data_IF_195235021157
#
_entry.id   IF_195235021157
#
_cell.length_a   1.000
_cell.length_b   1.000
_cell.length_c   1.000
_cell.angle_alpha   90.00
_cell.angle_beta   90.00
_cell.angle_gamma   90.00
#
_symmetry.space_group_name_H-M   'P 1'
#
loop_
_entity.id
_entity.type
_entity.pdbx_description
1 polymer ?
#
# COMPACT_ATOMS: atom_id res chain seq x y z
N UNK A 1 36.88 56.69 33.35
CA UNK A 1 37.34 55.88 31.85
C UNK A 1 35.94 56.16 31.21
N UNK A 2 35.22 57.30 30.67
CA UNK A 2 35.78 57.39 29.32
C UNK A 2 34.28 56.79 28.81
N UNK A 3 33.31 57.30 28.39
CA UNK A 3 32.98 58.23 27.44
C UNK A 3 32.29 57.74 26.52
N UNK A 4 31.29 57.59 26.01
CA UNK A 4 29.81 58.57 25.80
C UNK A 4 28.49 58.55 25.35
N UNK A 5 27.81 58.99 26.22
CA UNK A 5 26.39 59.87 26.23
C UNK A 5 25.97 59.86 25.00
N UNK A 6 24.76 59.64 24.81
CA UNK A 6 23.60 60.09 24.18
C UNK A 6 23.07 60.31 22.43
N UNK A 7 21.64 59.87 22.75
CA UNK A 7 20.65 60.52 22.13
C UNK A 7 20.55 61.03 20.35
N UNK A 8 19.74 60.82 19.73
CA UNK A 8 19.15 61.52 18.78
C UNK A 8 18.00 60.33 18.23
N UNK A 9 16.56 60.91 18.05
CA UNK A 9 15.85 60.40 17.59
C UNK A 9 15.53 60.79 16.11
N UNK A 10 15.23 59.95 15.37
CA UNK A 10 14.51 60.33 13.83
C UNK A 10 13.63 59.27 13.22
N UNK A 11 12.72 60.00 13.08
CA UNK A 11 11.62 58.82 12.68
C UNK A 11 11.58 58.48 11.31
N UNK A 12 11.02 57.32 11.01
CA UNK A 12 11.29 57.44 9.32
C UNK A 12 9.90 56.39 9.19
N UNK A 13 8.88 56.73 9.01
CA UNK A 13 7.17 55.37 9.10
C UNK A 13 8.00 54.51 7.61
N UNK A 14 7.43 53.06 7.78
CA UNK A 14 7.91 52.22 6.60
C UNK A 14 6.78 50.99 7.03
N UNK A 15 5.76 50.59 6.68
CA UNK A 15 4.77 49.41 7.08
C UNK A 15 6.13 48.84 6.05
N UNK A 16 5.70 47.31 6.70
CA UNK A 16 5.67 46.46 5.82
C UNK A 16 5.10 45.00 6.77
N UNK A 17 3.90 45.11 6.88
CA UNK A 17 3.37 43.63 7.35
C UNK A 17 3.06 42.51 5.67
N UNK A 18 4.45 41.75 6.11
CA UNK A 18 4.05 40.75 5.32
C UNK A 18 3.24 40.04 5.41
N UNK A 19 1.52 39.95 5.49
CA UNK A 19 0.79 38.72 5.97
C UNK A 19 1.04 38.12 5.60
N UNK A 20 1.49 36.59 6.36
CA UNK A 20 1.08 35.27 5.86
C UNK A 20 -0.52 35.49 5.86
N UNK A 21 -0.92 35.00 4.34
CA UNK A 21 -2.09 35.19 3.89
C UNK A 21 -2.14 34.08 2.57
N UNK A 22 -1.30 32.69 2.58
CA UNK A 22 -2.04 31.82 1.67
C UNK A 22 -3.31 31.43 1.71
N UNK A 23 -4.48 32.25 1.73
CA UNK A 23 -5.79 31.67 1.79
C UNK A 23 -5.81 31.11 0.19
N UNK A 24 -6.67 30.12 0.44
CA UNK A 24 -7.28 29.33 -0.92
C UNK A 24 -8.56 30.40 -1.68
N UNK A 25 -8.01 30.59 -2.78
CA UNK A 25 -8.62 31.42 -3.74
C UNK A 25 -8.42 31.16 -5.22
N UNK A 26 -8.36 29.53 -5.28
CA UNK A 26 -8.62 29.10 -6.68
C UNK A 26 -9.90 29.24 -7.22
N UNK A 27 -10.27 30.56 -7.65
CA UNK A 27 -11.32 31.00 -8.09
C UNK A 27 -11.41 31.02 -9.24
N UNK A 28 -12.40 30.69 -10.24
CA UNK A 28 -12.71 30.70 -11.94
C UNK A 28 -12.46 31.92 -12.28
N UNK A 29 -11.22 31.64 -13.40
CA UNK A 29 -11.05 33.13 -14.21
C UNK A 29 -11.45 33.74 -14.89
N UNK A 30 -10.99 35.16 -15.18
CA UNK A 30 -12.14 36.06 -15.92
C UNK A 30 -12.70 34.84 -17.94
N UNK A 31 -11.61 34.41 -17.84
CA UNK A 31 -12.35 33.45 -19.01
C UNK A 31 -12.83 32.64 -18.82
N UNK A 32 -13.24 32.05 -17.50
CA UNK A 32 -14.25 31.00 -17.39
C UNK A 32 -13.13 29.43 -16.86
N UNK A 33 -12.27 29.77 -17.21
CA UNK A 33 -10.85 28.47 -16.60
C UNK A 33 -11.53 28.02 -15.09
N UNK A 34 -11.46 26.53 -14.72
CA UNK A 34 -11.09 26.45 -13.66
C UNK A 34 -10.40 25.51 -13.46
N UNK A 35 -9.94 25.34 -11.70
CA UNK A 35 -8.48 24.77 -11.63
C UNK A 35 -9.11 24.31 -10.54
N UNK A 36 -8.73 22.46 -10.44
CA UNK A 36 -8.93 21.78 -9.38
C UNK A 36 -7.97 21.33 -9.17
N UNK A 37 -7.93 20.97 -7.76
CA UNK A 37 -6.28 20.44 -7.17
C UNK A 37 -6.86 18.56 -6.92
N UNK A 38 -5.47 17.98 -7.63
CA UNK A 38 -5.53 16.27 -7.51
C UNK A 38 -4.28 15.85 -6.67
N UNK A 39 -5.04 15.55 -5.43
CA UNK A 39 -3.63 15.47 -4.09
C UNK A 39 -3.29 14.08 -4.47
N UNK A 40 -2.06 14.02 -5.05
CA UNK A 40 -1.74 12.85 -4.95
C UNK A 40 -0.74 12.07 -3.72
N UNK A 41 -0.84 10.91 -3.96
CA UNK A 41 -0.13 10.24 -3.08
C UNK A 41 1.13 9.33 -3.05
N UNK A 42 0.75 8.65 -4.85
CA UNK A 42 1.81 7.70 -5.68
C UNK A 42 2.79 8.55 -6.34
N UNK A 43 3.67 9.08 -5.45
CA UNK A 43 4.91 9.59 -6.01
C UNK A 43 5.96 9.58 -6.81
N UNK A 44 6.13 8.08 -7.35
CA UNK A 44 6.87 7.25 -8.10
C UNK A 44 6.30 7.03 -9.69
N UNK A 45 4.86 7.71 -9.55
CA UNK A 45 3.83 7.92 -10.86
C UNK A 45 3.70 8.99 -11.17
N UNK A 46 4.58 10.33 -10.20
CA UNK A 46 3.64 11.79 -10.76
C UNK A 46 3.85 11.75 -12.50
N UNK A 47 5.32 11.73 -13.12
CA UNK A 47 5.42 11.64 -14.13
C UNK A 47 4.10 11.19 -15.09
N UNK A 48 4.04 10.48 -14.92
CA UNK A 48 2.79 9.13 -15.55
C UNK A 48 1.61 10.27 -15.73
N UNK A 49 0.92 10.70 -14.22
CA UNK A 49 -0.15 11.30 -13.89
C UNK A 49 -0.21 12.82 -14.17
N UNK A 50 1.06 13.20 -14.14
CA UNK A 50 1.22 14.61 -14.88
C UNK A 50 0.48 14.30 -16.49
N UNK A 51 1.15 13.51 -17.28
CA UNK A 51 1.29 13.15 -18.97
C UNK A 51 -0.40 13.18 -19.07
N UNK A 52 -1.19 12.02 -18.36
CA UNK A 52 -2.69 12.09 -18.11
C UNK A 52 -3.30 13.28 -17.70
N UNK A 53 -2.72 14.04 -16.99
CA UNK A 53 -3.05 15.22 -16.28
C UNK A 53 -3.72 16.12 -17.77
N UNK A 54 -2.33 16.54 -18.65
CA UNK A 54 -2.11 17.21 -19.39
C UNK A 54 -3.04 16.64 -20.76
N UNK A 55 -3.48 15.23 -20.84
CA UNK A 55 -4.26 15.06 -21.88
C UNK A 55 -5.46 15.34 -21.46
N UNK A 56 -5.86 15.18 -20.49
CA UNK A 56 -6.87 15.61 -19.73
C UNK A 56 -7.37 17.27 -20.21
N UNK A 57 -6.56 17.93 -19.34
CA UNK A 57 -6.25 19.15 -20.06
C UNK A 57 -7.04 19.61 -21.67
N UNK A 58 -6.14 18.78 -22.31
CA UNK A 58 -6.35 19.09 -23.77
C UNK A 58 -7.71 18.79 -24.23
N UNK A 59 -7.97 17.78 -24.07
CA UNK A 59 -9.56 17.86 -24.07
C UNK A 59 -10.69 18.34 -23.35
N UNK A 60 -10.06 18.94 -22.54
CA UNK A 60 -11.06 20.22 -21.78
C UNK A 60 -10.45 21.06 -21.00
N UNK A 61 -10.28 22.50 -22.39
CA UNK A 61 -9.18 23.51 -22.44
C UNK A 61 -9.79 24.42 -21.46
N UNK A 62 -10.86 24.16 -20.46
CA UNK A 62 -11.12 25.11 -19.27
C UNK A 62 -11.42 24.66 -18.01
N UNK A 63 -10.59 23.64 -18.20
CA UNK A 63 -10.02 22.47 -16.68
C UNK A 63 -8.64 22.78 -16.66
N UNK A 64 -8.37 23.23 -15.70
CA UNK A 64 -7.19 22.65 -15.13
C UNK A 64 -6.95 21.78 -13.77
N UNK A 65 -5.82 20.86 -13.82
CA UNK A 65 -5.66 19.89 -12.71
C UNK A 65 -4.06 20.27 -12.18
N UNK A 66 -4.57 20.51 -10.74
CA UNK A 66 -2.69 20.96 -10.46
C UNK A 66 -2.95 19.57 -9.43
N UNK A 67 -1.84 18.47 -9.85
CA UNK A 67 -1.12 17.84 -9.16
C UNK A 67 -0.31 17.99 -8.09
N UNK A 68 -0.34 17.84 -7.18
CA UNK A 68 -0.35 18.13 -5.64
C UNK A 68 0.89 16.68 -5.00
N UNK A 69 1.76 17.09 -4.58
CA UNK A 69 2.97 15.92 -4.49
C UNK A 69 3.41 16.82 -3.03
N UNK A 70 3.44 16.01 -2.15
CA UNK A 70 4.75 16.63 -0.95
C UNK A 70 5.03 15.71 -0.23
N UNK A 71 6.14 16.40 0.43
CA UNK A 71 6.45 14.95 2.03
C UNK A 71 5.71 14.89 2.88
N UNK A 72 5.26 13.53 3.36
CA UNK A 72 4.04 13.26 4.50
C UNK A 72 3.00 13.27 3.81
N UNK A 73 2.56 13.25 2.79
CA UNK A 73 1.13 13.27 2.14
C UNK A 73 0.12 13.34 3.16
N UNK A 74 0.24 11.83 3.80
CA UNK A 74 -1.34 11.32 4.65
C UNK A 74 -1.37 12.46 5.67
N UNK A 75 -0.39 12.69 6.52
CA UNK A 75 0.09 13.83 7.92
C UNK A 75 -0.57 14.72 7.24
N UNK A 76 -0.07 15.65 6.01
CA UNK A 76 -0.51 16.97 5.78
C UNK A 76 -2.44 16.64 5.14
N UNK A 77 -2.51 15.66 4.05
CA UNK A 77 -4.02 15.34 4.28
C UNK A 77 -5.14 15.49 5.55
N UNK A 78 -4.44 14.39 6.58
CA UNK A 78 -5.15 14.86 7.90
C UNK A 78 -5.33 16.06 8.10
N UNK A 79 -4.11 16.83 7.93
CA UNK A 79 -3.65 18.35 8.59
C UNK A 79 -4.96 19.18 8.05
N UNK A 80 -5.05 19.31 7.11
CA UNK A 80 -6.17 19.92 5.55
C UNK A 80 -7.42 19.57 5.53
N UNK A 81 -7.95 18.27 5.82
CA UNK A 81 -9.37 17.66 5.84
C UNK A 81 -9.88 18.44 7.42
N UNK A 82 -8.68 18.36 8.45
CA UNK A 82 -9.15 18.87 9.77
C UNK A 82 -9.63 20.56 9.94
N UNK A 83 -8.10 21.14 8.72
CA UNK A 83 -8.68 22.51 8.86
C UNK A 83 -9.78 23.15 7.79
N UNK A 84 -10.74 21.93 7.24
CA UNK A 84 -11.62 22.02 6.39
C UNK A 84 -11.24 22.49 4.60
N UNK A 85 -9.81 22.48 4.33
CA UNK A 85 -9.26 22.68 3.67
C UNK A 85 -9.03 21.44 2.74
N UNK A 86 -10.08 20.70 1.97
CA UNK A 86 -10.16 19.16 1.25
C UNK A 86 -9.82 19.83 -0.11
N UNK A 87 -8.61 18.97 -0.37
CA UNK A 87 -8.47 18.87 -1.84
C UNK A 87 -9.30 18.42 -2.96
N UNK A 88 -9.72 18.73 -4.01
CA UNK A 88 -11.11 18.38 -5.00
C UNK A 88 -11.07 16.88 -5.12
N UNK A 89 -10.17 16.52 -5.94
CA UNK A 89 -9.78 14.90 -6.09
C UNK A 89 -8.70 15.19 -5.00
N UNK A 90 -8.68 13.50 -4.41
CA UNK A 90 -7.77 13.28 -3.17
C UNK A 90 -7.26 11.38 -3.55
N UNK A 91 -5.92 11.27 -3.84
CA UNK A 91 -5.75 9.79 -3.57
C UNK A 91 -5.55 9.73 -2.01
N UNK A 92 -6.35 8.42 -1.77
CA UNK A 92 -6.82 7.96 -0.39
C UNK A 92 -6.87 6.68 -0.57
N UNK A 93 -5.57 5.62 0.20
CA UNK A 93 -5.84 4.37 0.55
C UNK A 93 -7.44 3.86 1.30
N UNK A 94 -8.08 3.35 0.57
CA UNK A 94 -10.01 3.33 0.96
C UNK A 94 -9.80 2.38 1.67
N UNK A 95 -8.63 0.88 2.23
CA UNK A 95 -8.84 0.39 3.58
C UNK A 95 -8.43 1.47 4.86
N UNK A 96 -7.98 2.51 4.62
CA UNK A 96 -7.49 3.86 5.79
C UNK A 96 -8.71 3.97 6.83
N UNK A 97 -8.51 3.85 8.31
CA UNK A 97 -9.24 4.60 9.08
C UNK A 97 -10.00 5.81 8.53
N UNK A 98 -8.77 6.82 8.24
CA UNK A 98 -9.43 8.12 7.39
C UNK A 98 -10.11 8.44 6.57
N UNK A 99 -10.47 6.76 5.09
CA UNK A 99 -11.26 7.40 4.52
C UNK A 99 -12.64 6.99 5.57
N UNK A 100 -12.62 5.54 6.39
CA UNK A 100 -13.75 5.12 6.75
C UNK A 100 -14.80 6.66 7.59
N UNK A 101 -14.00 6.95 8.51
CA UNK A 101 -14.35 8.29 9.68
C UNK A 101 -14.37 9.40 8.47
N UNK A 102 -13.90 9.67 7.66
CA UNK A 102 -14.13 11.34 6.83
C UNK A 102 -15.43 10.67 5.72
N UNK A 103 -15.34 9.64 5.36
CA UNK A 103 -17.23 9.19 4.66
C UNK A 103 -17.77 9.91 5.63
N UNK A 104 -17.72 8.72 7.21
CA UNK A 104 -18.71 9.06 7.63
C UNK A 104 -19.45 10.66 8.11
N UNK A 105 -18.42 10.77 8.31
CA UNK A 105 -18.58 12.41 8.93
C UNK A 105 -18.92 13.12 7.30
N UNK A 106 -18.93 12.79 6.42
CA UNK A 106 -19.42 13.55 4.65
C UNK A 106 -18.79 14.32 4.03
N UNK A 107 -17.41 13.87 4.00
CA UNK A 107 -15.76 14.92 3.60
C UNK A 107 -16.05 14.68 2.45
N UNK A 108 -16.19 13.14 2.01
CA UNK A 108 -16.35 13.00 0.53
C UNK A 108 -17.86 12.58 0.21
N UNK A 109 -17.77 13.05 -1.43
CA UNK A 109 -18.81 12.59 -2.37
C UNK A 109 -19.41 11.13 -2.31
N UNK A 110 -20.64 11.14 -2.14
CA UNK A 110 -21.15 9.27 -2.54
C UNK A 110 -20.92 9.30 -3.96
N UNK A 111 -20.13 8.29 -4.50
CA UNK A 111 -20.49 8.07 -6.19
C UNK A 111 -20.65 6.41 -6.07
N UNK A 112 -21.59 6.01 -5.35
CA UNK A 112 -22.62 4.74 -5.57
C UNK A 112 -23.31 4.97 -6.61
N UNK A 113 -24.24 6.08 -7.57
CA UNK A 113 -24.58 5.83 -8.43
C UNK A 113 -23.96 6.80 -10.01
N UNK A 114 -22.64 6.43 -9.77
CA UNK A 114 -21.63 7.33 -10.57
C UNK A 114 -21.67 5.92 -11.79
N UNK A 115 -21.80 6.55 -13.32
CA UNK A 115 -21.89 5.61 -14.20
C UNK A 115 -20.59 5.01 -14.45
N UNK A 116 -19.52 5.49 -14.12
CA UNK A 116 -18.40 5.58 -14.26
C UNK A 116 -17.44 4.51 -13.21
N UNK A 117 -18.23 4.48 -12.28
CA UNK A 117 -18.26 3.45 -11.05
C UNK A 117 -18.65 1.90 -11.69
N UNK A 118 -19.47 2.10 -12.72
CA UNK A 118 -19.56 0.19 -13.29
C UNK A 118 -18.25 0.13 -13.82
N UNK A 119 -16.95 0.82 -14.40
CA UNK A 119 -16.31 0.76 -15.56
C UNK A 119 -14.83 0.14 -14.02
N UNK A 120 -15.73 -0.25 -12.47
CA UNK A 120 -14.95 -1.37 -11.85
C UNK A 120 -15.12 -2.36 -11.60
N UNK A 121 -14.28 -3.42 -11.53
CA UNK A 121 -14.73 -4.71 -11.33
C UNK A 121 -16.17 -4.92 -10.38
N UNK A 122 -16.80 -5.61 -10.41
CA UNK A 122 -17.88 -5.97 -9.77
C UNK A 122 -17.42 -6.50 -8.12
N UNK A 123 -17.92 -5.66 -7.27
CA UNK A 123 -17.87 -5.99 -5.87
C UNK A 123 -16.73 -5.35 -5.35
N UNK A 124 -15.70 -5.04 -6.12
CA UNK A 124 -14.35 -4.54 -5.39
C UNK A 124 -14.40 -3.28 -5.02
N UNK A 125 -15.16 -2.25 -5.20
CA UNK A 125 -14.95 -1.06 -4.84
C UNK A 125 -16.25 -0.52 -3.19
N UNK A 126 -16.97 -1.81 -3.60
CA UNK A 126 -18.00 -2.10 -2.11
C UNK A 126 -17.05 -2.74 -1.05
N UNK A 127 -16.17 -3.54 -1.51
CA UNK A 127 -15.01 -3.57 -0.20
C UNK A 127 -14.49 -2.58 1.05
N UNK A 128 -14.67 -1.60 0.28
CA UNK A 128 -14.67 -0.38 1.43
C UNK A 128 -15.95 0.49 1.39
N UNK A 129 -16.92 0.23 1.14
CA UNK A 129 -18.14 0.76 1.59
C UNK A 129 -17.72 1.16 2.70
N UNK A 130 -18.71 2.80 3.00
CA UNK A 130 -18.99 2.73 4.56
C UNK A 130 -20.58 3.39 4.47
N UNK A 131 -21.42 2.61 5.15
CA UNK A 131 -22.55 2.74 5.42
C UNK A 131 -23.21 2.90 4.19
N UNK A 132 -23.09 1.28 3.34
CA UNK A 132 -23.38 0.89 2.09
C UNK A 132 -23.44 2.10 1.20
N UNK A 133 -22.30 2.88 1.61
CA UNK A 133 -22.27 4.08 -0.32
C UNK A 133 -20.69 3.39 0.06
N UNK A 134 -20.25 4.03 -1.77
CA UNK A 134 -18.88 3.90 -2.25
C UNK A 134 -18.51 5.16 -2.29
N UNK A 135 -17.33 5.91 -1.68
CA UNK A 135 -16.57 7.10 -1.40
C UNK A 135 -15.56 7.09 -2.29
N UNK A 136 -14.89 6.13 -2.81
CA UNK A 136 -13.77 6.06 -3.66
C UNK A 136 -14.14 5.33 -4.88
N UNK A 137 -12.95 5.94 -5.89
CA UNK A 137 -12.60 4.41 -6.58
C UNK A 137 -11.27 4.18 -6.98
N UNK A 138 -11.26 2.79 -6.76
CA UNK A 138 -10.10 1.97 -6.57
C UNK A 138 -9.40 1.82 -7.90
N UNK A 139 -8.49 2.41 -8.85
CA UNK A 139 -8.34 2.17 -10.03
C UNK A 139 -7.22 0.95 -10.28
N UNK A 140 -6.30 1.04 -9.32
CA UNK A 140 -5.56 0.08 -9.06
C UNK A 140 -5.61 -0.67 -7.41
N UNK A 141 -5.14 -2.04 -7.44
CA UNK A 141 -4.68 -2.42 -5.90
C UNK A 141 -2.82 -3.02 -6.15
N UNK A 142 -2.72 -2.53 -5.25
CA UNK A 142 -1.84 -3.47 -4.52
C UNK A 142 -1.91 -5.06 -4.32
N UNK A 143 -0.33 -6.10 -4.46
CA UNK A 143 -0.79 -7.20 -3.98
C UNK A 143 0.39 -7.59 -3.02
N UNK A 144 0.51 -8.66 -2.57
CA UNK A 144 1.38 -9.08 -1.97
C UNK A 144 2.25 -10.70 -1.88
N UNK A 145 3.85 -10.80 -2.02
CA UNK A 145 3.56 -12.28 -2.32
C UNK A 145 5.28 -12.38 -2.03
N UNK A 146 5.89 -13.28 -2.89
CA UNK A 146 7.40 -13.51 -2.78
C UNK A 146 8.18 -13.78 -4.17
N UNK A 147 8.92 -12.36 -4.30
CA UNK A 147 9.66 -12.57 -5.37
C UNK A 147 10.88 -13.15 -6.05
N UNK A 148 10.56 -14.08 -6.71
CA UNK A 148 11.89 -15.00 -7.08
C UNK A 148 12.76 -14.92 -8.43
N UNK A 149 13.67 -14.89 -8.69
CA UNK A 149 14.92 -15.79 -9.95
C UNK A 149 14.12 -16.64 -10.30
N UNK A 150 13.81 -16.33 -11.62
CA UNK A 150 13.55 -17.57 -12.53
C UNK A 150 14.39 -18.36 -13.54
N UNK A 151 15.79 -17.52 -13.92
CA UNK A 151 16.44 -18.71 -14.19
C UNK A 151 17.01 -19.16 -13.27
N UNK A 152 17.34 -18.62 -11.86
CA UNK A 152 18.36 -19.31 -10.88
C UNK A 152 17.75 -20.47 -10.06
N UNK A 153 16.09 -20.95 -10.46
CA UNK A 153 14.91 -21.51 -9.94
C UNK A 153 15.27 -22.86 -11.11
N UNK A 154 15.63 -22.47 -12.66
CA UNK A 154 15.29 -23.21 -13.45
C UNK A 154 16.87 -24.21 -13.70
N UNK A 155 17.78 -23.56 -13.17
CA UNK A 155 19.22 -23.60 -12.98
C UNK A 155 19.48 -24.80 -12.10
N UNK A 156 18.49 -24.66 -10.85
CA UNK A 156 19.12 -25.28 -9.91
C UNK A 156 17.83 -26.56 -9.23
N UNK A 157 17.12 -26.53 -10.46
CA UNK A 157 15.77 -27.39 -10.92
C UNK A 157 14.87 -27.26 -9.37
N UNK A 158 14.51 -25.89 -9.05
CA UNK A 158 13.51 -25.80 -8.07
C UNK A 158 12.09 -25.23 -8.50
N UNK A 159 11.13 -25.42 -7.87
CA UNK A 159 9.75 -24.88 -8.79
C UNK A 159 9.35 -23.97 -7.20
N UNK A 160 8.18 -23.27 -8.06
CA UNK A 160 7.62 -22.67 -6.36
C UNK A 160 6.50 -23.61 -5.84
N UNK A 161 6.81 -23.38 -4.51
CA UNK A 161 5.97 -24.19 -3.59
C UNK A 161 4.52 -23.67 -3.41
N UNK A 162 3.62 -24.56 -3.42
CA UNK A 162 1.90 -25.11 -3.21
C UNK A 162 1.87 -25.04 -1.97
N UNK A 163 2.69 -24.87 -1.08
CA UNK A 163 2.09 -25.70 0.47
C UNK A 163 3.01 -25.19 1.41
N UNK A 164 2.48 -24.97 2.68
CA UNK A 164 4.05 -24.47 3.38
C UNK A 164 4.95 -25.21 3.71
N UNK A 165 4.82 -26.67 3.83
CA UNK A 165 5.80 -27.58 3.96
C UNK A 165 6.61 -27.66 2.65
N UNK A 166 6.07 -27.16 1.24
CA UNK A 166 6.97 -27.46 -0.09
C UNK A 166 7.54 -26.26 0.33
N UNK A 167 7.30 -25.30 0.14
CA UNK A 167 8.39 -23.86 0.93
C UNK A 167 9.28 -24.05 1.83
N UNK A 168 9.06 -24.18 2.74
CA UNK A 168 9.87 -25.14 3.67
C UNK A 168 11.15 -26.06 3.34
N UNK A 169 10.83 -26.30 2.01
CA UNK A 169 11.60 -27.77 1.53
C UNK A 169 12.61 -26.82 0.63
N UNK A 170 11.67 -25.94 -0.24
CA UNK A 170 12.54 -24.98 -1.22
C UNK A 170 13.52 -23.80 -0.81
N UNK A 171 13.27 -23.57 0.41
CA UNK A 171 14.03 -22.61 1.66
C UNK A 171 15.56 -23.40 2.13
N UNK A 172 15.35 -24.95 2.70
CA UNK A 172 16.25 -25.52 2.53
C UNK A 172 17.13 -26.29 1.50
N UNK A 173 16.28 -26.25 0.47
CA UNK A 173 17.06 -26.73 -0.78
C UNK A 173 17.99 -25.61 -1.46
N UNK A 174 17.69 -24.21 -1.31
CA UNK A 174 18.19 -23.16 -1.56
C UNK A 174 19.39 -23.47 -0.98
N UNK A 175 19.88 -23.24 0.73
CA UNK A 175 20.65 -22.97 1.06
C UNK A 175 21.67 -24.35 1.13
N UNK A 176 21.11 -25.40 0.75
CA UNK A 176 22.14 -27.04 0.68
C UNK A 176 22.92 -26.77 -0.71
N UNK A 177 22.18 -25.99 -1.58
CA UNK A 177 23.10 -25.54 -2.90
C UNK A 177 24.17 -24.43 -2.81
N UNK A 178 23.98 -24.01 -1.59
CA UNK A 178 25.07 -23.00 -1.26
C UNK A 178 24.28 -21.53 -1.58
N UNK A 179 23.47 -21.33 -1.70
CA UNK A 179 22.61 -20.06 -1.88
C UNK A 179 21.93 -19.32 -0.93
N UNK A 180 21.65 -18.18 -1.14
CA UNK A 180 20.91 -16.90 0.12
C UNK A 180 19.77 -17.52 -0.58
N UNK A 181 18.65 -17.99 0.10
CA UNK A 181 17.21 -17.87 -0.62
C UNK A 181 16.58 -16.27 -0.07
N UNK A 182 16.64 -15.64 1.02
CA UNK A 182 15.96 -14.29 1.32
C UNK A 182 16.87 -13.32 1.17
N UNK A 183 16.51 -12.09 0.95
CA UNK A 183 17.00 -10.68 0.99
C UNK A 183 15.78 -9.95 2.24
N UNK A 184 15.76 -10.34 3.36
CA UNK A 184 15.14 -9.63 4.45
C UNK A 184 15.55 -8.18 4.88
N UNK A 185 14.59 -7.43 5.24
CA UNK A 185 15.16 -5.78 5.60
C UNK A 185 14.68 -5.57 7.06
N UNK A 186 15.92 -5.99 7.98
CA UNK A 186 15.52 -6.41 9.15
C UNK A 186 15.15 -5.02 9.47
N UNK A 187 15.76 -3.73 9.33
CA UNK A 187 15.48 -2.59 9.63
C UNK A 187 14.14 -1.60 9.51
N UNK A 188 13.67 -2.43 8.24
CA UNK A 188 11.94 -2.15 7.60
C UNK A 188 11.71 -3.34 8.08
N UNK A 189 10.62 -2.93 9.44
CA UNK A 189 9.95 -4.30 9.43
C UNK A 189 8.40 -4.24 9.03
N UNK A 190 7.87 -2.65 8.00
CA UNK A 190 6.61 -3.02 7.64
C UNK A 190 6.72 -4.19 6.15
N UNK A 191 7.91 -4.55 5.88
CA UNK A 191 8.27 -5.01 4.63
C UNK A 191 7.63 -6.44 4.55
N UNK A 192 7.39 -7.45 6.01
CA UNK A 192 7.04 -8.13 6.66
C UNK A 192 5.37 -8.35 7.02
N UNK A 193 4.60 -7.56 7.08
CA UNK A 193 3.48 -7.22 7.33
C UNK A 193 2.47 -7.93 6.49
N UNK A 194 2.58 -8.30 4.99
CA UNK A 194 2.09 -9.32 4.25
C UNK A 194 2.17 -10.55 4.55
N UNK A 195 3.48 -10.88 4.65
CA UNK A 195 4.02 -11.79 5.00
C UNK A 195 3.04 -11.94 6.50
N UNK A 196 2.95 -11.89 7.60
CA UNK A 196 2.24 -12.35 8.19
C UNK A 196 1.06 -12.37 8.52
N UNK A 197 0.34 -11.32 7.97
CA UNK A 197 -1.08 -11.30 7.46
C UNK A 197 -1.77 -12.54 6.55
N UNK A 198 -0.66 -12.78 6.05
CA UNK A 198 -1.17 -14.04 5.26
C UNK A 198 -0.87 -15.02 5.42
N UNK A 199 0.10 -15.35 6.91
CA UNK A 199 0.39 -16.54 7.36
C UNK A 199 -1.00 -16.35 8.32
N UNK A 200 -1.26 -16.17 9.24
CA UNK A 200 -2.63 -15.94 9.59
C UNK A 200 -4.14 -15.99 8.77
N UNK A 201 -3.71 -15.64 7.67
CA UNK A 201 -5.17 -15.57 6.85
C UNK A 201 -5.07 -16.76 6.18
N UNK A 202 -3.87 -17.49 5.84
CA UNK A 202 -3.91 -19.13 5.44
C UNK A 202 -3.91 -20.30 6.40
N UNK A 203 -3.82 -19.68 7.66
CA UNK A 203 -4.03 -20.58 8.87
C UNK A 203 -5.15 -20.54 9.46
N UNK A 204 -6.14 -19.63 8.98
CA UNK A 204 -7.60 -19.49 9.65
C UNK A 204 -8.44 -19.60 8.34
N UNK A 205 -8.22 -19.38 7.31
CA UNK A 205 -9.04 -19.81 5.45
C UNK A 205 -9.76 -18.63 5.09
N UNK A 206 -8.81 -17.33 5.97
CA UNK A 206 -9.51 -16.28 5.03
C UNK A 206 -8.85 -15.05 5.91
N UNK A 207 -8.99 -13.38 5.29
CA UNK A 207 -8.95 -12.13 6.01
C UNK A 207 -9.79 -11.97 7.02
N UNK A 208 -11.40 -12.48 6.70
CA UNK A 208 -12.41 -12.19 7.65
C UNK A 208 -11.57 -13.16 8.88
N UNK A 209 -11.61 -14.18 9.04
CA UNK A 209 -11.13 -15.17 9.87
C UNK A 209 -9.84 -14.70 10.58
N UNK A 210 -8.53 -14.39 10.19
CA UNK A 210 -7.69 -14.21 10.77
C UNK A 210 -8.27 -12.62 11.70
N UNK A 211 -8.70 -11.95 11.47
CA UNK A 211 -9.57 -10.99 11.86
C UNK A 211 -10.34 -11.29 13.42
N UNK A 212 -11.11 -11.93 13.14
CA UNK A 212 -11.57 -13.06 14.21
C UNK A 212 -10.78 -13.31 14.97
N UNK A 213 -9.83 -14.11 14.80
CA UNK A 213 -8.58 -14.60 15.63
C UNK A 213 -7.81 -13.38 16.08
N UNK A 214 -7.59 -12.36 15.37
CA UNK A 214 -6.67 -11.82 15.87
C UNK A 214 -7.31 -10.58 16.97
N UNK A 215 -8.12 -10.03 15.67
CA UNK A 215 -9.09 -8.69 16.08
C UNK A 215 -10.34 -8.41 16.98
N UNK A 216 -11.28 -9.59 17.06
CA UNK A 216 -12.37 -9.47 17.18
C UNK A 216 -12.53 -10.82 18.15
N UNK A 217 -11.44 -11.35 18.64
CA UNK A 217 -11.50 -11.96 19.68
C UNK A 217 -11.37 -11.44 21.13
N UNK A 218 -11.66 -12.29 22.33
CA UNK A 218 -11.36 -11.82 23.37
C UNK A 218 -10.22 -11.12 23.91
N UNK A 219 -10.19 -10.46 25.04
CA UNK A 219 -8.53 -9.57 25.54
C UNK A 219 -7.99 -10.89 25.57
N UNK A 220 -6.65 -10.97 25.17
CA UNK A 220 -6.16 -11.78 25.99
C UNK A 220 -6.37 -13.65 25.48
N UNK A 221 -7.06 -13.90 24.57
CA UNK A 221 -7.47 -14.86 23.85
C UNK A 221 -6.09 -15.62 22.87
N UNK A 222 -5.33 -14.98 22.44
CA UNK A 222 -4.35 -15.29 21.35
C UNK A 222 -3.17 -15.80 22.53
N UNK A 223 -3.22 -17.73 22.23
CA UNK A 223 -2.23 -18.48 22.81
C UNK A 223 -1.24 -18.92 22.32
N UNK A 224 -0.15 -19.32 22.95
CA UNK A 224 0.90 -20.01 22.22
C UNK A 224 0.73 -21.30 22.20
N UNK A 225 -0.75 -22.17 22.73
CA UNK A 225 -1.03 -23.24 22.67
C UNK A 225 -2.24 -23.40 21.59
N UNK A 226 -2.32 -22.65 20.62
CA UNK A 226 -3.70 -22.38 19.88
C UNK A 226 -2.90 -23.35 18.60
N UNK A 227 -3.78 -23.94 17.63
CA UNK A 227 -3.27 -24.94 16.13
C UNK A 227 -3.20 -23.72 15.34
N UNK A 228 -3.98 -22.39 15.47
CA UNK A 228 -3.78 -21.06 14.61
C UNK A 228 -2.37 -20.48 15.54
N UNK A 229 -1.80 -20.66 16.31
CA UNK A 229 -0.60 -19.75 16.62
C UNK A 229 0.40 -20.72 15.81
N UNK A 230 0.49 -22.16 15.87
CA UNK A 230 1.44 -22.96 15.55
C UNK A 230 1.63 -23.01 14.29
N UNK A 231 0.23 -23.01 13.49
CA UNK A 231 0.44 -22.68 12.24
C UNK A 231 1.08 -21.79 11.24
N UNK A 232 0.68 -20.26 12.23
CA UNK A 232 1.42 -19.13 11.98
C UNK A 232 2.78 -18.79 12.22
N UNK A 233 3.17 -19.80 13.16
CA UNK A 233 4.57 -19.88 13.65
C UNK A 233 5.42 -20.59 12.80
N UNK A 234 4.66 -21.67 12.25
CA UNK A 234 5.45 -22.24 11.17
C UNK A 234 5.57 -21.92 10.02
N UNK A 235 4.84 -20.73 9.35
CA UNK A 235 4.86 -20.12 8.31
C UNK A 235 6.01 -19.26 8.63
N UNK A 236 6.03 -18.24 9.46
CA UNK A 236 7.17 -17.36 10.03
C UNK A 236 8.64 -17.73 10.28
N UNK A 237 8.68 -19.36 10.88
CA UNK A 237 9.53 -20.23 11.14
C UNK A 237 10.20 -20.58 9.58
N UNK A 238 9.72 -20.40 8.64
CA UNK A 238 10.35 -20.49 7.30
C UNK A 238 11.09 -19.87 7.19
N UNK A 239 11.17 -18.48 7.40
CA UNK A 239 12.09 -16.74 7.60
C UNK A 239 13.33 -17.17 8.20
N UNK A 240 13.24 -18.14 9.16
CA UNK A 240 13.84 -18.23 10.27
C UNK A 240 14.97 -19.55 10.09
N UNK A 241 14.49 -20.35 8.98
CA UNK A 241 15.13 -21.45 8.86
C UNK A 241 16.65 -20.84 8.64
N UNK A 242 18.13 -22.09 9.27
CA UNK A 242 19.12 -21.42 9.45
C UNK A 242 20.14 -20.95 8.17
N UNK A 243 21.06 -20.03 7.70
CA UNK A 243 21.42 -19.61 6.30
C UNK A 243 20.24 -18.66 5.35
N UNK A 244 19.01 -18.80 5.50
CA UNK A 244 17.99 -18.07 4.93
C UNK A 244 18.03 -17.19 4.61
N UNK A 245 18.97 -16.41 4.79
CA UNK A 245 18.72 -14.71 4.69
C UNK A 245 20.14 -14.40 4.58
N UNK A 246 20.32 -13.28 3.95
CA UNK A 246 21.57 -12.49 3.46
C UNK A 246 22.66 -12.24 4.87
N UNK A 247 23.71 -12.31 4.66
CA UNK A 247 24.45 -11.63 5.62
C UNK A 247 24.31 -9.99 6.02
N UNK A 248 24.16 -9.82 7.35
CA UNK A 248 23.93 -8.24 7.93
C UNK A 248 22.04 -7.80 7.82
N UNK A 249 21.15 -8.88 7.32
CA UNK A 249 20.15 -8.79 7.17
C UNK A 249 19.00 -7.82 8.24
N UNK A 250 19.71 -8.10 9.67
CA UNK A 250 19.30 -7.31 10.47
C UNK A 250 19.51 -5.65 10.81
N UNK A 251 20.41 -5.21 10.01
CA UNK A 251 20.75 -3.78 9.49
C UNK A 251 20.57 -3.46 7.97
N UNK A 252 19.99 -4.01 6.93
CA UNK A 252 19.45 -4.23 6.12
C UNK A 252 17.89 -3.26 5.92
N UNK A 253 17.93 -2.15 4.60
CA UNK A 253 16.52 -1.73 4.20
C UNK A 253 16.02 -1.96 3.54
N UNK A 254 14.79 -1.91 3.21
CA UNK A 254 14.38 -1.27 1.64
C UNK A 254 14.87 -1.91 0.92
N UNK A 255 15.58 -1.21 0.54
CA UNK A 255 16.16 -0.04 -1.03
C UNK A 255 18.00 -1.70 -0.90
N UNK A 256 18.18 -1.79 0.46
CA UNK A 256 19.52 -2.65 0.24
C UNK A 256 19.05 -4.42 -0.34
N UNK A 257 17.87 -4.52 0.03
CA UNK A 257 16.95 -5.74 0.21
C UNK A 257 16.82 -5.58 -1.60
N UNK A 258 15.82 -4.58 -2.27
CA UNK A 258 16.00 -4.73 -3.56
C UNK A 258 16.91 -5.01 -4.94
N UNK A 259 18.17 -4.27 -4.04
CA UNK A 259 19.64 -4.30 -4.77
C UNK A 259 20.25 -5.74 -4.59
N UNK A 260 20.15 -6.08 -3.46
CA UNK A 260 20.79 -7.56 -3.08
C UNK A 260 19.53 -8.48 -4.35
N UNK A 261 18.04 -8.32 -4.72
CA UNK A 261 17.45 -9.50 -5.20
C UNK A 261 18.07 -8.78 -6.55
N UNK A 262 17.76 -7.67 -7.06
CA UNK A 262 18.08 -7.57 -8.67
C UNK A 262 19.70 -7.65 -8.90
N UNK A 263 20.36 -8.09 -8.34
CA UNK A 263 21.87 -8.64 -8.45
C UNK A 263 21.83 -9.72 -8.47
N UNK A 264 20.84 -10.87 -7.90
CA UNK A 264 20.94 -12.06 -7.79
C UNK A 264 21.82 -12.92 -6.44
N UNK A 265 22.08 -12.09 -5.46
CA UNK A 265 22.84 -12.15 -4.40
C UNK A 265 22.03 -12.86 -3.22
N UNK A 266 20.90 -12.74 -3.34
CA UNK A 266 19.91 -13.71 -2.97
C UNK A 266 18.49 -14.26 -4.14
N UNK A 267 17.85 -15.13 -3.64
CA UNK A 267 17.04 -16.19 -5.15
C UNK A 267 15.64 -15.41 -4.85
N UNK A 268 14.73 -14.78 -3.99
CA UNK A 268 13.58 -14.33 -3.52
C UNK A 268 13.97 -13.33 -2.64
N UNK A 269 12.74 -12.52 -2.34
CA UNK A 269 12.28 -11.21 -1.38
C UNK A 269 10.55 -11.13 -1.15
N UNK A 270 10.30 -11.48 0.32
CA UNK A 270 8.99 -11.23 0.31
C UNK A 270 8.60 -9.95 -0.04
N UNK A 271 7.43 -9.50 -0.51
CA UNK A 271 7.21 -7.88 -0.72
C UNK A 271 5.90 -7.85 -1.97
N UNK A 272 5.63 -6.67 -1.80
CA UNK A 272 4.45 -6.15 -2.35
C UNK A 272 4.77 -5.89 -4.11
N UNK A 273 3.15 -5.49 -4.33
CA UNK A 273 3.55 -5.35 -6.29
C UNK A 273 4.28 -4.27 -6.32
N UNK A 274 4.59 -2.97 -5.59
CA UNK A 274 4.96 -1.66 -5.54
C UNK A 274 6.28 -1.81 -5.47
N UNK A 275 6.97 -2.98 -5.64
CA UNK A 275 8.69 -3.10 -5.40
C UNK A 275 9.42 -3.81 -6.58
N UNK A 276 8.39 -3.65 -8.07
CA UNK A 276 9.02 -4.18 -9.17
C UNK A 276 9.91 -2.92 -9.90
N UNK A 277 8.90 -1.55 -9.86
CA UNK A 277 9.07 -0.86 -10.36
C UNK A 277 10.68 -0.11 -9.99
N UNK A 278 11.12 -0.05 -8.50
CA UNK A 278 12.69 -0.24 -7.87
C UNK A 278 13.43 -1.25 -8.39
N UNK A 279 12.91 -2.37 -8.38
CA UNK A 279 13.59 -3.85 -8.91
C UNK A 279 14.31 -3.48 -10.35
N UNK A 280 13.37 -3.11 -10.98
CA UNK A 280 13.16 -3.13 -12.42
C UNK A 280 14.99 -1.91 -12.75
N UNK A 281 14.52 -0.64 -12.22
CA UNK A 281 15.44 0.19 -12.04
C UNK A 281 16.71 -0.08 -11.82
N UNK A 282 17.03 -0.81 -10.96
CA UNK A 282 18.19 -2.11 -10.62
C UNK A 282 19.06 -2.33 -11.65
N UNK A 283 17.92 -2.93 -13.16
CA UNK A 283 18.35 -3.66 -14.21
C UNK A 283 18.72 -5.31 -13.94
N UNK A 284 17.88 -5.78 -13.45
CA UNK A 284 18.37 -7.50 -13.27
C UNK A 284 18.73 -7.62 -14.45
N UNK A 285 19.36 -8.79 -14.31
CA UNK A 285 19.80 -9.73 -15.59
C UNK A 285 19.25 -11.10 -15.18
N UNK A 286 18.39 -11.09 -14.87
CA UNK A 286 17.71 -12.40 -14.74
C UNK A 286 15.90 -12.12 -14.68
N UNK A 287 14.90 -13.37 -15.47
CA UNK A 287 13.66 -13.12 -15.47
C UNK A 287 13.32 -13.13 -14.16
N UNK A 288 12.38 -12.19 -13.86
CA UNK A 288 11.47 -11.82 -12.43
C UNK A 288 10.19 -12.76 -12.49
N UNK A 289 9.99 -13.75 -11.26
CA UNK A 289 8.70 -13.85 -11.39
C UNK A 289 7.89 -13.50 -9.62
N UNK A 290 7.03 -13.53 -9.78
CA UNK A 290 6.17 -13.90 -8.31
C UNK A 290 5.95 -14.96 -8.08
N UNK A 291 5.37 -15.71 -7.00
CA UNK A 291 4.17 -16.18 -6.41
C UNK A 291 3.84 -16.00 -5.02
N UNK A 292 2.26 -16.09 -4.68
CA UNK A 292 1.77 -16.20 -3.91
C UNK A 292 2.07 -17.28 -2.43
N UNK A 293 1.99 -16.76 -1.33
CA UNK A 293 2.54 -17.07 0.00
C UNK A 293 1.20 -18.46 -0.50
N UNK A 294 1.54 -20.20 -0.02
CA UNK A 294 1.12 -20.89 -0.02
C UNK A 294 0.04 -21.50 1.15
N UNK A 295 -0.52 -21.83 0.93
CA UNK A 295 -1.62 -22.65 1.85
C UNK A 295 -0.63 -23.75 2.61
N UNK A 296 -1.41 -24.42 3.57
CA UNK A 296 -1.17 -25.98 3.80
C UNK A 296 -1.44 -26.68 3.23
N UNK A 297 -2.61 -26.86 2.37
CA UNK A 297 -3.08 -27.52 1.22
C UNK A 297 -2.72 -26.81 -0.04
N UNK A 298 -2.26 -27.50 -1.18
CA UNK A 298 -2.48 -26.79 -2.55
C UNK A 298 -3.99 -26.13 -2.61
N UNK A 299 -3.86 -24.95 -3.33
CA UNK A 299 -4.77 -24.33 -4.32
C UNK A 299 -5.55 -23.50 -3.15
N UNK A 300 -4.55 -23.25 -1.82
CA UNK A 300 -4.99 -22.55 -0.55
C UNK A 300 -4.42 -21.06 -0.45
N UNK A 301 -3.53 -20.69 -1.45
CA UNK A 301 -2.21 -19.41 -1.73
C UNK A 301 -3.22 -18.14 -1.41
N UNK A 302 -2.71 -17.08 -0.94
CA UNK A 302 -3.79 -16.03 -0.52
C UNK A 302 -2.42 -14.69 -1.26
N UNK A 303 -3.23 -13.85 -1.40
CA UNK A 303 -2.33 -12.61 -1.66
C UNK A 303 -3.68 -11.37 -0.55
N UNK A 304 -2.68 -10.42 -0.46
CA UNK A 304 -3.02 -9.09 0.18
C UNK A 304 -2.77 -7.98 -0.37
N UNK A 305 -4.09 -7.01 -0.12
CA UNK A 305 -3.75 -5.84 -0.62
C UNK A 305 -4.62 -5.06 -0.61
N UNK A 306 -4.67 -3.71 -1.23
CA UNK A 306 -6.13 -2.75 -1.38
C UNK A 306 -5.69 -1.67 -2.63
N UNK A 307 -6.82 -0.63 -2.61
CA UNK A 307 -6.45 0.20 -3.54
C UNK A 307 -5.41 0.65 -3.40
N UNK A 308 -4.52 1.36 -4.33
CA UNK A 308 -3.04 2.31 -4.42
C UNK A 308 -3.67 3.44 -5.25
N UNK A 309 -3.71 3.75 -6.51
CA UNK A 309 -4.24 4.91 -7.29
C UNK A 309 -5.76 4.73 -6.82
N UNK A 310 -6.19 5.22 -6.12
CA UNK A 310 -7.73 5.29 -5.38
C UNK A 310 -8.37 6.53 -4.99
N UNK A 311 -8.91 6.98 -5.86
CA UNK A 311 -9.47 8.61 -5.55
C UNK A 311 -10.71 9.13 -4.93
N UNK A 312 -10.93 9.31 -3.86
CA UNK A 312 -12.57 10.07 -3.35
C UNK A 312 -12.22 11.97 -3.75
N UNK A 313 -13.63 12.10 -3.79
CA UNK A 313 -13.66 13.21 -4.58
C UNK A 313 -14.63 13.96 -3.12
N UNK A 314 -13.86 15.18 -3.00
CA UNK A 314 -14.40 16.20 -2.25
C UNK A 314 -16.16 16.34 -2.00
N UNK A 315 -16.95 16.32 -0.77
CA UNK A 315 -18.14 16.60 -1.02
C UNK A 315 -18.46 18.29 -1.13
N UNK A 316 -17.39 19.36 -0.62
CA UNK A 316 -17.46 20.46 -0.38
C UNK A 316 -16.84 20.84 -1.64
N UNK A 317 -16.29 20.36 -2.38
CA UNK A 317 -15.70 21.24 -4.10
C UNK A 317 -16.59 22.20 -4.22
N UNK A 318 -16.05 23.30 -5.17
CA UNK A 318 -16.48 24.15 -5.58
C UNK A 318 -17.09 23.96 -7.21
N UNK A 319 -16.27 23.08 -7.32
CA UNK A 319 -16.10 22.00 -8.85
C UNK A 319 -16.18 20.82 -9.34
N UNK A 320 -17.66 20.36 -8.68
CA UNK A 320 -17.95 18.76 -8.93
C UNK A 320 -17.53 18.43 -9.74
N UNK A 321 -18.82 19.09 -10.59
CA UNK A 321 -18.55 18.53 -12.25
C UNK A 321 -17.17 18.18 -12.71
N UNK A 322 -16.35 19.44 -12.52
CA UNK A 322 -14.57 19.04 -13.36
C UNK A 322 -14.27 18.23 -12.20
N UNK A 323 -14.29 17.65 -11.07
CA UNK A 323 -13.98 16.98 -10.23
C UNK A 323 -14.01 15.93 -10.60
N UNK A 324 -15.62 15.33 -10.66
CA UNK A 324 -16.52 14.19 -11.35
C UNK A 324 -15.69 13.71 -13.09
N UNK A 325 -15.58 15.15 -14.01
CA UNK A 325 -14.79 14.60 -14.98
C UNK A 325 -13.54 13.94 -14.96
N UNK A 326 -12.92 14.80 -14.30
CA UNK A 326 -10.89 13.93 -13.75
C UNK A 326 -10.96 12.56 -13.25
N UNK A 327 -11.97 12.08 -12.70
CA UNK A 327 -12.16 11.01 -11.93
C UNK A 327 -12.46 10.01 -13.15
N UNK A 328 -13.80 10.37 -14.17
CA UNK A 328 -14.43 9.76 -14.76
C UNK A 328 -13.16 9.36 -16.23
N UNK A 329 -12.57 10.21 -16.04
CA UNK A 329 -11.15 10.47 -17.61
C UNK A 329 -10.47 9.60 -17.33
N UNK A 330 -9.81 9.41 -15.64
CA UNK A 330 -8.95 8.14 -15.80
C UNK A 330 -9.44 6.59 -15.39
N UNK A 331 -11.19 6.68 -15.41
CA UNK A 331 -11.63 5.25 -15.57
C UNK A 331 -12.14 4.58 -16.64
N UNK A 332 -11.61 5.46 -18.04
CA UNK A 332 -11.62 5.07 -19.26
C UNK A 332 -9.98 3.93 -19.61
N UNK A 333 -10.59 3.02 -20.11
CA UNK A 333 -9.83 1.80 -20.49
C UNK A 333 -8.67 2.22 -21.00
N UNK A 334 -8.35 3.34 -21.83
CA UNK A 334 -7.08 3.70 -22.35
C UNK A 334 -6.27 5.02 -21.80
N UNK A 335 -7.15 5.52 -21.33
CA UNK A 335 -6.41 6.46 -20.41
C UNK A 335 -5.90 5.61 -19.15
N UNK A 336 -6.14 4.82 -18.69
CA UNK A 336 -6.07 3.82 -17.35
C UNK A 336 -4.71 3.07 -17.89
N UNK A 337 -5.04 2.40 -19.26
CA UNK A 337 -3.45 1.35 -19.69
C UNK A 337 -2.34 2.43 -20.03
N UNK A 338 -2.40 3.57 -20.15
CA UNK A 338 -1.41 4.11 -20.09
C UNK A 338 -0.46 4.24 -18.64
N UNK A 339 -1.29 4.27 -17.68
CA UNK A 339 -0.50 4.26 -15.76
C UNK A 339 -0.52 3.14 -15.67
N UNK A 340 -0.94 2.09 -16.36
CA UNK A 340 -0.70 0.34 -15.72
C UNK A 340 0.50 0.59 -17.01
N UNK A 341 0.60 0.60 -18.04
CA UNK A 341 1.81 0.08 -18.98
C UNK A 341 3.38 0.42 -18.34
N UNK A 342 3.14 1.26 -17.11
CA UNK A 342 4.60 2.05 -16.43
C UNK A 342 4.31 1.55 -15.06
N UNK A 343 2.94 1.17 -14.59
CA UNK A 343 3.26 1.09 -13.00
C UNK A 343 3.13 -0.58 -12.51
N UNK A 344 2.19 -1.16 -13.54
CA UNK A 344 2.01 -2.36 -13.72
C UNK A 344 1.42 -3.07 -12.51
N UNK A 345 0.75 -2.23 -11.34
CA UNK A 345 0.17 -2.75 -10.57
C UNK A 345 -1.34 -3.68 -11.27
N UNK A 346 -1.70 -4.43 -10.73
CA UNK A 346 -3.29 -4.88 -10.98
C UNK A 346 -4.14 -3.97 -11.28
N UNK A 347 -4.74 -3.72 -12.08
CA UNK A 347 -6.38 -2.57 -11.98
C UNK A 347 -7.38 -3.29 -12.47
N UNK A 348 -8.32 -2.60 -11.61
CA UNK A 348 -9.46 -3.08 -11.22
C UNK A 348 -10.68 -2.52 -12.30
N UNK A 349 -9.93 -1.64 -13.75
CA UNK A 349 -10.99 -0.78 -14.50
C UNK A 349 -10.78 -2.09 -15.46
N UNK A 350 -11.87 -2.21 -15.99
CA UNK A 350 -13.03 -2.94 -16.83
C UNK A 350 -11.96 -2.33 -18.15
N UNK A 351 -11.37 -3.49 -19.34
CA UNK A 351 -11.11 -2.77 -20.85
C UNK A 351 -9.71 -2.66 -20.54
N UNK A 352 -9.13 -2.77 -19.92
CA UNK A 352 -7.50 -2.55 -19.80
C UNK A 352 -6.40 -4.11 -20.43
N UNK A 353 -5.84 -3.90 -21.13
CA UNK A 353 -5.01 -5.36 -21.18
C UNK A 353 -3.77 -5.09 -20.35
N UNK A 354 -4.08 -6.08 -19.36
CA UNK A 354 -3.19 -6.02 -18.35
C UNK A 354 -2.12 -7.32 -19.25
N UNK A 355 -0.19 -7.17 -18.18
CA UNK A 355 0.17 -8.02 -18.99
C UNK A 355 0.18 -9.69 -18.38
N UNK A 356 0.83 -10.01 -19.73
CA UNK A 356 0.88 -11.71 -19.38
C UNK A 356 1.52 -12.40 -18.27
N UNK A 357 1.38 -13.86 -18.58
CA UNK A 357 1.58 -14.53 -17.60
C UNK A 357 3.15 -14.84 -17.32
N UNK A 358 4.00 -14.32 -18.51
CA UNK A 358 5.45 -14.08 -18.24
C UNK A 358 5.74 -13.03 -17.45
N UNK A 359 4.80 -11.84 -17.30
CA UNK A 359 5.01 -10.78 -16.61
C UNK A 359 5.31 -11.10 -15.01
N UNK A 360 6.60 -10.27 -14.57
CA UNK A 360 7.01 -10.32 -13.39
C UNK A 360 6.12 -10.74 -12.06
N UNK A 361 5.12 -9.71 -12.42
CA UNK A 361 3.98 -9.70 -11.26
C UNK A 361 2.87 -10.92 -10.92
N UNK A 362 3.08 -11.58 -12.44
CA UNK A 362 1.85 -12.32 -12.88
C UNK A 362 1.26 -13.63 -11.55
N UNK A 363 2.50 -13.97 -11.49
CA UNK A 363 1.86 -15.29 -9.75
C UNK A 363 1.40 -14.61 -9.05
N UNK A 364 1.47 -13.21 -8.28
CA UNK A 364 1.08 -12.66 -7.32
C UNK A 364 -0.22 -11.98 -7.45
N UNK A 365 -0.78 -11.90 -8.57
CA UNK A 365 -1.52 -11.14 -8.95
C UNK A 365 -2.86 -11.87 -10.24
N UNK A 366 -2.69 -13.51 -10.30
CA UNK A 366 -3.25 -14.09 -10.81
C UNK A 366 -4.64 -14.14 -10.84
N UNK A 367 -4.51 -13.80 -9.19
CA UNK A 367 -5.94 -13.94 -8.12
C UNK A 367 -6.42 -12.42 -7.94
N UNK A 368 -6.03 -11.74 -8.39
CA UNK A 368 -6.30 -10.21 -8.30
C UNK A 368 -7.80 -9.87 -8.18
N UNK A 369 -8.27 -9.00 -6.98
CA UNK A 369 -9.39 -8.96 -7.07
C UNK A 369 -10.62 -9.92 -7.11
N UNK A 370 -10.00 -10.73 -6.38
CA UNK A 370 -10.96 -12.33 -6.19
C UNK A 370 -11.19 -12.23 -4.45
N UNK A 371 -11.64 -13.44 -4.34
CA UNK A 371 -11.87 -13.93 -2.56
C UNK A 371 -10.37 -14.16 -2.73
N UNK A 372 -9.37 -14.75 -3.26
CA UNK A 372 -8.27 -15.07 -2.97
C UNK A 372 -7.13 -13.82 -2.91
N UNK A 373 -7.91 -12.76 -3.08
CA UNK A 373 -7.19 -11.16 -2.80
C UNK A 373 -7.45 -10.50 -1.84
N UNK A 374 -7.28 -10.81 -0.36
CA UNK A 374 -7.89 -10.11 0.34
C UNK A 374 -7.93 -8.54 0.73
N UNK A 375 -8.46 -7.90 1.58
CA UNK A 375 -7.84 -6.74 2.03
C UNK A 375 -7.34 -6.69 2.91
N UNK A 376 -6.41 -5.92 2.90
CA UNK A 376 -5.11 -5.32 4.36
C UNK A 376 -5.84 -5.62 5.69
N UNK A 377 -5.34 -6.64 6.46
CA UNK A 377 -6.29 -7.02 7.97
C UNK A 377 -6.42 -5.52 8.59
N UNK A 378 -5.47 -4.71 8.74
CA UNK A 378 -5.31 -3.48 9.12
C UNK A 378 -6.95 -2.25 8.97
N UNK A 379 -7.66 -2.60 7.70
CA UNK A 379 -8.85 -2.19 7.25
C UNK A 379 -9.41 -1.97 8.88
N UNK A 380 -9.43 -2.74 10.02
CA UNK A 380 -10.15 -3.18 11.24
C UNK A 380 -9.81 -3.17 12.58
N UNK A 381 -8.02 -1.84 12.19
CA UNK A 381 -7.56 -2.14 13.22
C UNK A 381 -7.40 -0.67 13.19
N UNK A 382 -6.56 -0.31 14.91
CA UNK A 382 -6.67 1.37 14.50
C UNK A 382 -4.60 1.59 14.68
N UNK A 383 -3.97 0.80 14.09
CA UNK A 383 -2.71 0.87 13.80
C UNK A 383 -1.83 -0.32 13.17
N UNK A 384 -1.10 -0.15 13.17
CA UNK A 384 -0.11 -1.16 12.29
C UNK A 384 1.24 -1.52 12.30
N UNK A 385 2.23 -0.37 12.87
CA UNK A 385 3.38 -0.73 12.87
C UNK A 385 3.77 -1.24 14.09
N UNK A 386 2.94 -1.44 15.27
CA UNK A 386 3.38 -2.51 16.32
C UNK A 386 3.38 -3.96 15.94
N UNK A 387 2.40 -4.21 14.24
CA UNK A 387 2.43 -5.65 14.17
C UNK A 387 3.73 -5.75 13.47
N UNK A 388 4.19 -4.64 12.43
CA UNK A 388 4.94 -5.29 11.92
C UNK A 388 6.47 -4.86 12.72
N UNK A 389 6.24 -4.47 14.19
CA UNK A 389 7.53 -4.48 14.95
C UNK A 389 7.55 -5.90 15.52
N UNK A 390 6.52 -6.49 16.21
CA UNK A 390 6.38 -7.92 16.63
C UNK A 390 6.85 -9.11 15.86
N UNK A 391 6.28 -8.71 14.30
CA UNK A 391 6.52 -9.77 13.28
C UNK A 391 8.04 -9.90 13.17
N UNK A 392 8.63 -8.63 13.11
CA UNK A 392 10.14 -8.70 12.47
C UNK A 392 10.92 -9.08 14.12
N UNK A 393 10.60 -8.75 14.62
CA UNK A 393 10.97 -8.96 16.22
C UNK A 393 11.10 -10.37 16.12
N UNK A 394 10.27 -11.07 15.93
CA UNK A 394 9.91 -12.65 15.97
C UNK A 394 10.79 -13.16 14.96
N UNK A 395 11.13 -12.87 14.00
CA UNK A 395 11.95 -13.34 12.79
C UNK A 395 13.64 -13.34 13.35
N UNK A 396 14.23 -12.01 14.00
CA UNK A 396 15.33 -11.67 14.93
C UNK A 396 15.56 -13.08 16.02
N UNK A 397 14.40 -12.70 17.00
CA UNK A 397 14.70 -13.19 18.62
C UNK A 397 14.43 -15.29 17.85
N UNK A 398 13.17 -15.60 17.40
CA UNK A 398 12.46 -16.83 17.45
C UNK A 398 12.04 -17.18 19.07
N UNK A 399 11.61 -15.51 19.37
CA UNK A 399 10.57 -15.71 21.46
C UNK A 399 9.28 -16.03 20.85
N UNK A 400 8.49 -17.07 20.63
CA UNK A 400 7.51 -17.72 20.11
C UNK A 400 6.08 -17.12 21.64
N UNK A 401 7.22 -17.10 22.88
CA UNK A 401 6.36 -16.63 23.75
C UNK A 401 6.13 -15.18 24.04
N UNK A 402 7.39 -14.48 23.27
CA UNK A 402 7.01 -12.94 23.47
C UNK A 402 6.24 -12.34 22.12
N UNK A 403 6.49 -13.01 20.89
CA UNK A 403 5.42 -12.76 19.71
C UNK A 403 3.75 -12.96 20.18
N UNK A 404 3.34 -13.85 21.12
CA UNK A 404 1.96 -14.35 21.54
C UNK A 404 1.84 -13.25 22.44
N UNK A 405 3.01 -12.45 23.17
CA UNK A 405 2.11 -11.33 24.33
C UNK A 405 2.27 -9.98 23.50
N UNK A 406 3.00 -9.80 22.56
CA UNK A 406 3.19 -8.68 21.89
C UNK A 406 1.57 -8.63 21.43
N UNK A 407 1.35 -9.74 20.35
CA UNK A 407 0.22 -9.74 19.35
C UNK A 407 -1.27 -9.09 20.26
N UNK A 408 -1.42 -9.82 21.83
CA UNK A 408 -2.17 -9.39 22.81
C UNK A 408 -1.74 -8.42 23.52
N UNK A 409 -0.74 -7.61 23.51
CA UNK A 409 -0.56 -6.23 23.63
C UNK A 409 -0.83 -5.47 22.98
N UNK A 410 -0.73 -5.55 21.46
CA UNK A 410 -1.36 -4.49 20.12
C UNK A 410 -2.89 -4.63 19.95
N UNK A 411 -3.15 -5.86 19.97
CA UNK A 411 -4.46 -6.38 20.06
C UNK A 411 -6.40 -5.94 21.14
N UNK A 412 -5.38 -6.22 22.00
CA UNK A 412 -6.16 -5.77 23.39
C UNK A 412 -6.70 -4.20 23.72
N UNK A 413 -6.09 -3.28 23.32
CA UNK A 413 -6.62 -1.85 23.04
C UNK A 413 -7.79 -1.36 22.26
N UNK A 414 -7.97 -2.55 20.80
CA UNK A 414 -8.86 -2.32 20.21
C UNK A 414 -9.96 -3.02 20.70
N UNK A 415 -10.02 -4.18 21.49
CA UNK A 415 -10.62 -5.14 21.64
C UNK A 415 -12.09 -4.21 22.93
N UNK A 416 -11.80 -3.08 23.29
CA UNK A 416 -12.33 -2.43 24.57
C UNK A 416 -13.83 -2.03 24.04
N UNK A 417 -14.33 -1.95 23.01
CA UNK A 417 -15.82 -2.20 22.62
C UNK A 417 -16.82 -3.21 21.96
N UNK A 418 -15.79 -4.67 22.10
CA UNK A 418 -16.48 -5.85 22.05
C UNK A 418 -17.20 -6.80 22.71
N UNK A 419 -18.38 -5.74 23.97
CA UNK A 419 -19.13 -6.58 25.03
C UNK A 419 -20.41 -5.66 24.74
#
# INVERSE_FOLDING_TARGET
>A
MEWYKKIGLLATTGLALVGLGACSNYGKSADGTVTIEYFNQKKEMTKTLEEITRDFEKENPKIKVKVVNVPNAGEVLKTRVLAGDVPDVVNIYPQSIELQEWAKAGVFEDLSNKDYLKRVKNGYAEKYAVNEKVYNVPFTANAYGIYYNKDKFEELGLKVPETWDEFEQLVKDIVAKGQTPFGIAGADAWTLNGYNQLAFATATGGGKEANQYLRYSQPNAIKLSDPIMKDDIKVMDILRINGSKQKNWEGAGYTDVIGAFARGDVLMTPNGSWAITAINEQKPNFKIGTFMIPGKEKGQSLTVGAGDLAWSISATTKHPKEANAFVEYMTRPEVMQKYYDVDGSPTAIEGVKQAGEDSPLAGMTEYAFTDRHLVWLQQYWTSEADFHTLTMNYVLTGDKQGMVNDLNAFFNPMKADVD
#
